data_IF_574748932983
#
_entry.id   IF_574748932983
#
_cell.length_a   1.000
_cell.length_b   1.000
_cell.length_c   1.000
_cell.angle_alpha   90.00
_cell.angle_beta   90.00
_cell.angle_gamma   90.00
#
_symmetry.space_group_name_H-M   'P 1'
#
loop_
_entity.id
_entity.type
_entity.pdbx_description
1 polymer ?
#
# COMPACT_ATOMS: atom_id res chain seq x y z
N UNK A 1 20.58 20.98 -14.07
CA UNK A 1 20.19 20.11 -12.94
C UNK A 1 19.08 20.84 -12.28
N UNK A 2 18.10 20.13 -11.65
CA UNK A 2 17.42 20.98 -11.19
C UNK A 2 17.79 21.83 -10.27
N UNK A 3 16.43 22.98 -9.46
CA UNK A 3 16.82 23.59 -8.52
C UNK A 3 16.50 23.23 -7.36
N UNK A 4 17.30 23.14 -6.00
CA UNK A 4 16.61 22.33 -4.87
C UNK A 4 15.70 23.09 -3.89
N UNK A 5 14.73 23.77 -4.75
CA UNK A 5 13.41 24.46 -4.23
C UNK A 5 12.73 23.53 -5.39
N UNK A 6 12.92 23.08 -6.63
CA UNK A 6 12.27 21.80 -7.61
C UNK A 6 12.10 20.74 -7.01
N UNK A 7 13.33 20.21 -6.21
CA UNK A 7 13.47 19.09 -5.72
C UNK A 7 12.80 18.51 -4.54
N UNK A 8 12.23 19.71 -3.95
CA UNK A 8 11.62 19.81 -2.39
C UNK A 8 9.95 19.53 -2.97
N UNK A 9 9.49 20.58 -3.75
CA UNK A 9 8.18 20.32 -4.71
C UNK A 9 7.94 18.93 -4.80
N UNK A 10 9.05 18.44 -5.65
CA UNK A 10 9.15 17.15 -6.07
C UNK A 10 8.71 16.25 -4.86
N UNK A 11 9.58 16.39 -3.83
CA UNK A 11 9.88 15.45 -3.12
C UNK A 11 8.28 15.73 -1.98
N UNK A 12 7.73 16.67 -1.75
CA UNK A 12 6.61 16.81 -1.50
C UNK A 12 5.44 16.18 -2.40
N UNK A 13 5.64 16.56 -3.52
CA UNK A 13 4.19 15.82 -3.93
C UNK A 13 4.52 13.85 -3.96
N UNK A 14 5.53 13.41 -4.07
CA UNK A 14 5.76 12.12 -4.41
C UNK A 14 4.95 11.90 -2.55
N UNK A 15 5.46 12.16 -1.29
CA UNK A 15 5.01 11.83 -0.08
C UNK A 15 2.96 12.03 -0.45
N UNK A 16 2.65 13.06 -0.78
CA UNK A 16 1.32 13.14 -0.91
C UNK A 16 0.71 11.82 -1.83
N UNK A 17 1.45 11.32 -2.75
CA UNK A 17 1.15 9.97 -3.50
C UNK A 17 1.47 8.52 -2.89
N UNK A 18 2.58 8.70 -2.35
CA UNK A 18 2.48 8.13 -1.00
C UNK A 18 1.28 7.74 0.16
N UNK A 19 1.01 8.50 0.72
CA UNK A 19 -0.05 8.79 1.61
C UNK A 19 -1.35 8.59 1.19
N UNK A 20 -1.42 8.93 -0.49
CA UNK A 20 -3.02 8.56 -0.98
C UNK A 20 -3.08 6.73 -1.45
N UNK A 21 -1.48 6.42 -1.65
CA UNK A 21 -1.68 5.03 -1.75
C UNK A 21 -2.19 3.99 -0.80
N UNK A 22 -1.75 4.91 0.88
CA UNK A 22 -1.74 3.90 1.81
C UNK A 22 -3.26 3.63 2.09
N UNK A 23 -3.97 5.41 1.75
CA UNK A 23 -5.24 5.13 1.98
C UNK A 23 -6.15 4.25 1.36
N UNK A 24 -5.41 4.14 -0.05
CA UNK A 24 -6.88 3.22 -0.98
C UNK A 24 -6.23 1.87 -0.38
N UNK A 25 -5.16 1.27 0.21
CA UNK A 25 -4.93 0.02 0.85
C UNK A 25 -5.67 -0.12 2.01
N UNK A 26 -5.50 0.92 3.03
CA UNK A 26 -6.30 0.44 4.32
C UNK A 26 -7.69 0.35 3.85
N UNK A 27 -8.18 1.32 2.84
CA UNK A 27 -9.45 1.16 2.33
C UNK A 27 -9.98 -0.31 2.14
N UNK A 28 -9.03 -1.06 1.12
CA UNK A 28 -9.07 -2.62 0.76
C UNK A 28 -9.12 -3.74 1.48
N UNK A 29 -8.45 -3.30 2.36
CA UNK A 29 -7.70 -4.27 3.79
C UNK A 29 -9.25 -4.10 4.55
N UNK A 30 -9.95 -3.15 4.97
CA UNK A 30 -10.58 -2.51 5.90
C UNK A 30 -12.37 -3.78 5.02
N UNK A 31 -12.00 -3.19 3.71
CA UNK A 31 -13.35 -4.08 2.74
C UNK A 31 -13.10 -5.38 3.05
N UNK A 32 -12.07 -6.36 3.02
CA UNK A 32 -11.99 -7.74 3.72
C UNK A 32 -12.75 -8.14 4.66
N UNK A 33 -12.09 -7.22 5.76
CA UNK A 33 -12.65 -7.42 7.69
C UNK A 33 -14.41 -7.21 7.42
N UNK A 34 -14.61 -5.87 6.81
CA UNK A 34 -16.45 -5.83 6.70
C UNK A 34 -17.07 -6.80 5.74
N UNK A 35 -16.93 -7.37 4.42
CA UNK A 35 -17.53 -8.06 3.89
C UNK A 35 -17.32 -9.28 3.37
N UNK A 36 -15.76 -9.71 4.07
CA UNK A 36 -15.88 -11.44 3.86
C UNK A 36 -15.89 -12.03 5.22
N UNK A 37 -16.63 -11.32 5.99
CA UNK A 37 -16.89 -11.95 7.51
C UNK A 37 -18.32 -11.99 7.45
N UNK A 38 -18.55 -12.61 6.75
CA UNK A 38 -20.45 -12.72 6.88
C UNK A 38 -20.62 -14.16 7.70
N UNK A 39 -21.32 -14.24 8.56
CA UNK A 39 -21.34 -15.14 9.64
C UNK A 39 -20.82 -16.80 8.92
N UNK A 40 -19.51 -17.30 9.66
CA UNK A 40 -19.49 -18.57 8.80
C UNK A 40 -20.33 -19.67 8.87
N UNK A 41 -21.31 -19.64 7.46
CA UNK A 41 -22.48 -20.91 7.48
C UNK A 41 -21.63 -21.80 7.36
N UNK A 42 -22.28 -22.72 8.57
CA UNK A 42 -21.34 -23.86 8.96
C UNK A 42 -22.60 -24.71 7.90
N UNK A 43 -22.04 -25.36 7.15
CA UNK A 43 -22.43 -26.17 6.06
C UNK A 43 -21.89 -27.48 6.77
N UNK A 44 -22.04 -28.19 8.31
CA UNK A 44 -20.72 -29.07 8.88
C UNK A 44 -19.47 -28.21 9.02
N UNK A 45 -18.37 -28.76 9.11
CA UNK A 45 -17.35 -28.61 9.60
C UNK A 45 -16.65 -27.65 8.32
N UNK A 46 -16.92 -26.96 7.77
CA UNK A 46 -16.40 -26.27 6.30
C UNK A 46 -17.17 -24.57 6.61
N UNK A 47 -15.94 -23.80 6.77
CA UNK A 47 -16.17 -22.27 6.23
C UNK A 47 -16.21 -22.08 5.27
N UNK A 48 -17.43 -21.69 4.59
CA UNK A 48 -17.92 -21.46 2.97
C UNK A 48 -17.66 -20.14 3.01
N UNK A 49 -16.53 -19.44 2.34
CA UNK A 49 -16.16 -17.55 2.06
C UNK A 49 -17.29 -17.75 0.48
N UNK A 50 -18.21 -17.14 0.87
CA UNK A 50 -19.15 -16.49 -0.22
C UNK A 50 -19.14 -15.95 -1.17
N UNK A 51 -17.61 -15.17 -1.39
CA UNK A 51 -17.06 -14.25 -2.12
C UNK A 51 -15.51 -14.47 -2.27
N UNK A 52 -14.92 -15.61 -2.51
CA UNK A 52 -13.49 -15.98 -3.15
C UNK A 52 -13.35 -14.99 -3.81
N UNK A 53 -13.72 -14.87 -4.97
CA UNK A 53 -13.37 -14.75 -6.15
C UNK A 53 -13.43 -12.68 -6.01
N UNK A 54 -14.01 -11.89 -5.51
CA UNK A 54 -13.92 -10.53 -5.12
C UNK A 54 -12.76 -10.69 -3.97
N UNK A 55 -12.58 -11.72 -3.15
CA UNK A 55 -11.42 -11.35 -2.26
C UNK A 55 -9.93 -11.73 -2.69
N UNK A 56 -9.79 -12.72 -3.63
CA UNK A 56 -8.86 -12.58 -4.62
C UNK A 56 -8.50 -11.63 -5.55
N UNK A 57 -9.40 -10.87 -5.68
CA UNK A 57 -9.56 -9.64 -6.46
C UNK A 57 -8.81 -8.38 -5.63
N UNK A 58 -9.15 -8.76 -4.52
CA UNK A 58 -9.03 -7.50 -3.31
C UNK A 58 -7.48 -7.69 -3.33
N UNK A 59 -7.00 -8.69 -3.05
CA UNK A 59 -5.59 -9.32 -2.65
C UNK A 59 -4.95 -8.65 -3.84
N UNK A 60 -4.95 -8.96 -5.35
CA UNK A 60 -4.49 -8.49 -6.46
C UNK A 60 -4.00 -7.08 -6.27
N UNK A 61 -5.19 -6.48 -6.00
CA UNK A 61 -5.13 -5.07 -5.72
C UNK A 61 -4.57 -4.39 -4.64
N UNK A 62 -4.45 -4.96 -3.86
CA UNK A 62 -3.36 -4.84 -2.41
C UNK A 62 -2.24 -5.21 -2.80
N UNK A 63 -2.01 -6.33 -3.54
CA UNK A 63 -0.78 -6.47 -4.13
C UNK A 63 0.02 -5.16 -4.94
N UNK A 64 -0.62 -4.87 -5.99
CA UNK A 64 -0.54 -3.73 -6.75
C UNK A 64 -0.13 -2.45 -5.96
N UNK A 65 -0.96 -1.86 -5.04
CA UNK A 65 -0.85 -0.68 -3.96
C UNK A 65 0.81 -0.51 -3.15
N UNK A 66 0.87 -2.05 -2.65
CA UNK A 66 2.25 -2.33 -2.12
C UNK A 66 3.66 -1.93 -3.10
N UNK A 67 2.96 -2.79 -4.20
CA UNK A 67 4.16 -2.08 -5.68
C UNK A 67 4.55 -0.73 -6.04
N UNK A 68 3.00 -0.31 -6.01
CA UNK A 68 3.51 1.06 -5.99
C UNK A 68 3.95 2.15 -4.84
N UNK A 69 3.80 1.63 -3.75
CA UNK A 69 4.23 2.63 -2.17
C UNK A 69 5.61 2.22 -2.61
N UNK A 70 6.04 0.68 -2.61
CA UNK A 70 7.61 0.81 -3.31
C UNK A 70 8.09 1.54 -3.63
N UNK A 71 7.54 1.36 -5.02
CA UNK A 71 8.15 2.57 -6.09
C UNK A 71 8.47 3.85 -5.87
N UNK A 72 7.09 4.47 -5.22
CA UNK A 72 7.32 5.80 -5.07
C UNK A 72 8.24 6.21 -4.14
N UNK A 73 8.64 5.30 -2.95
CA UNK A 73 9.16 5.40 -1.51
C UNK A 73 10.57 5.13 -2.56
N UNK A 74 11.02 4.26 -3.05
CA UNK A 74 12.36 4.65 -4.19
C UNK A 74 12.54 5.47 -4.95
N UNK A 75 11.81 6.17 -5.38
CA UNK A 75 11.94 7.23 -6.34
C UNK A 75 11.91 8.81 -5.65
N UNK A 76 11.75 8.72 -4.25
CA UNK A 76 11.51 9.65 -3.18
C UNK A 76 12.91 9.57 -2.42
N UNK A 77 13.29 8.24 -2.04
CA UNK A 77 14.69 8.23 -1.54
C UNK A 77 16.19 8.58 -2.55
N UNK A 78 15.70 8.68 -4.02
CA UNK A 78 16.75 8.94 -4.78
C UNK A 78 17.01 10.47 -4.75
N UNK A 79 15.44 11.08 -4.69
CA UNK A 79 15.66 12.79 -4.64
C UNK A 79 16.43 13.38 -3.47
N UNK A 80 15.77 12.68 -2.34
CA UNK A 80 15.96 12.89 -0.97
C UNK A 80 17.50 13.16 -0.44
N UNK A 81 18.28 11.60 -1.01
CA UNK A 81 19.22 11.59 -0.77
C UNK A 81 20.24 12.87 -1.95
N UNK A 82 19.45 12.78 -3.34
CA UNK A 82 20.83 14.16 -3.59
C UNK A 82 20.49 15.39 -3.44
N UNK A 83 20.17 15.89 -2.06
CA UNK A 83 19.27 17.13 -1.63
C UNK A 83 19.43 17.16 -0.39
N UNK A 84 19.82 16.21 0.36
CA UNK A 84 20.23 16.14 1.96
C UNK A 84 18.80 15.79 2.79
N UNK A 85 17.34 15.43 2.24
CA UNK A 85 16.19 15.39 3.29
C UNK A 85 16.94 13.94 3.49
N UNK A 86 15.80 13.76 4.22
CA UNK A 86 15.61 12.63 5.17
C UNK A 86 15.29 11.71 4.06
N UNK A 87 15.89 10.46 4.14
CA UNK A 87 15.16 8.88 3.66
C UNK A 87 13.85 8.35 4.15
N UNK A 88 12.80 7.68 3.39
CA UNK A 88 12.13 6.75 4.15
C UNK A 88 12.14 5.49 4.38
N UNK A 89 11.83 4.80 5.65
CA UNK A 89 12.51 3.86 5.71
C UNK A 89 11.36 2.82 5.35
N UNK A 90 11.64 1.75 4.70
CA UNK A 90 10.78 0.76 4.29
C UNK A 90 11.07 -0.65 5.50
N UNK A 91 10.07 -0.58 6.52
CA UNK A 91 10.20 -1.89 7.74
C UNK A 91 9.90 -2.99 6.65
N UNK A 92 11.35 -4.14 6.03
CA UNK A 92 10.84 -5.05 5.99
C UNK A 92 10.51 -6.16 7.05
N UNK A 93 9.53 -6.53 6.99
CA UNK A 93 9.16 -7.51 8.44
C UNK A 93 10.13 -9.01 8.09
N UNK A 94 10.93 -9.32 8.07
CA UNK A 94 11.23 -10.71 7.79
C UNK A 94 10.16 -11.58 8.56
N UNK A 95 9.13 -11.89 7.76
CA UNK A 95 8.07 -13.08 8.33
C UNK A 95 8.64 -14.10 9.06
N UNK A 96 9.28 -14.47 9.93
CA UNK A 96 9.54 -16.33 10.39
C UNK A 96 8.60 -16.92 10.29
#
# INVERSE_FOLDING_TARGET
MASKSAKKEQCELTIKSIEKAYIKRAHLLGGLFVKHCPPDTFSGNVVNILDIENMMRTFEQIISINNEILKLTHDYNIIASESCFDNLEILTINTI
#
